data_IF_030614010663
#
_entry.id   IF_030614010663
#
_cell.length_a   1.000
_cell.length_b   1.000
_cell.length_c   1.000
_cell.angle_alpha   90.00
_cell.angle_beta   90.00
_cell.angle_gamma   90.00
#
_symmetry.space_group_name_H-M   'P 1'
#
loop_
_entity.id
_entity.type
_entity.pdbx_description
1 polymer ?
#
# COMPACT_ATOMS: atom_id res chain seq x y z
N UNK A 1 -12.67 8.98 20.25
CA UNK A 1 -13.06 9.60 19.64
C UNK A 1 -13.97 9.37 18.41
N UNK A 2 -15.01 9.61 18.85
CA UNK A 2 -16.06 9.51 17.25
C UNK A 2 -15.82 10.82 16.26
N UNK A 3 -16.22 10.51 15.04
CA UNK A 3 -15.62 11.60 13.97
C UNK A 3 -16.40 11.33 13.00
N UNK A 4 -17.11 12.20 12.59
CA UNK A 4 -18.27 12.03 11.24
C UNK A 4 -17.00 12.69 10.17
N UNK A 5 -17.27 11.79 8.86
CA UNK A 5 -16.63 12.58 7.76
C UNK A 5 -17.58 12.38 6.30
N UNK A 6 -17.30 13.82 5.77
CA UNK A 6 -17.87 13.45 4.64
C UNK A 6 -17.68 13.17 3.56
N UNK A 7 -17.74 11.66 2.83
CA UNK A 7 -17.35 11.13 2.31
C UNK A 7 -18.17 11.08 0.49
N UNK A 8 -17.86 11.29 -0.85
CA UNK A 8 -18.33 11.03 -1.77
C UNK A 8 -18.70 10.21 -2.19
N UNK A 9 -20.07 9.87 -3.06
CA UNK A 9 -21.16 8.51 -2.45
C UNK A 9 -20.27 7.42 -3.56
N UNK A 10 -19.51 7.81 -4.55
CA UNK A 10 -18.64 6.81 -5.44
C UNK A 10 -17.41 6.28 -4.78
N UNK A 11 -16.80 6.94 -3.64
CA UNK A 11 -15.62 6.69 -2.98
C UNK A 11 -16.46 5.92 -1.72
N UNK A 12 -17.77 6.17 -1.20
CA UNK A 12 -18.16 5.63 -0.54
C UNK A 12 -18.41 3.95 -0.83
N UNK A 13 -18.82 3.83 -2.38
CA UNK A 13 -19.07 2.59 -2.77
C UNK A 13 -18.39 1.77 -3.04
N UNK A 14 -17.03 2.32 -3.08
CA UNK A 14 -15.73 1.78 -3.11
C UNK A 14 -15.17 1.21 -1.81
N UNK A 15 -15.23 1.76 -0.85
CA UNK A 15 -14.53 1.79 0.57
C UNK A 15 -15.68 0.34 0.97
N UNK A 16 -16.67 0.72 0.65
CA UNK A 16 -17.75 -0.50 1.30
C UNK A 16 -18.02 -2.07 0.34
N UNK A 17 -17.52 -2.02 -0.72
CA UNK A 17 -17.03 -2.96 -1.70
C UNK A 17 -15.37 -3.58 -1.00
N UNK A 18 -14.75 -3.12 -1.22
CA UNK A 18 -13.29 -3.33 -0.45
C UNK A 18 -13.32 -4.05 1.29
N UNK A 19 -14.41 -3.32 2.00
CA UNK A 19 -14.61 -3.92 3.26
C UNK A 19 -15.45 -5.12 3.21
N UNK A 20 -16.27 -5.34 2.39
CA UNK A 20 -16.72 -6.67 2.35
C UNK A 20 -15.68 -7.91 2.11
N UNK A 21 -14.91 -7.33 0.37
CA UNK A 21 -13.86 -8.50 0.31
C UNK A 21 -13.06 -9.02 1.00
N UNK A 22 -12.84 -7.69 2.17
CA UNK A 22 -11.56 -7.94 3.47
C UNK A 22 -12.60 -8.72 4.49
N UNK A 23 -13.62 -8.60 4.50
CA UNK A 23 -14.60 -9.12 5.71
C UNK A 23 -14.42 -8.58 6.88
N UNK A 24 -14.02 -6.96 6.58
CA UNK A 24 -14.06 -6.26 8.03
C UNK A 24 -14.88 -4.95 8.00
N UNK A 25 -15.23 -4.79 8.98
CA UNK A 25 -16.38 -3.56 8.76
C UNK A 25 -15.61 -1.86 8.46
N UNK A 26 -16.03 -1.51 7.78
CA UNK A 26 -16.01 -0.18 7.05
C UNK A 26 -15.05 0.68 7.90
N UNK A 27 -15.57 1.10 9.16
CA UNK A 27 -15.18 1.97 10.00
C UNK A 27 -13.38 1.46 10.47
N UNK A 28 -13.03 -0.05 10.70
CA UNK A 28 -11.77 -0.68 10.78
C UNK A 28 -11.20 -0.22 9.57
N UNK A 29 -11.55 -0.79 8.22
CA UNK A 29 -11.11 -0.28 7.03
C UNK A 29 -10.24 0.85 6.58
N UNK A 30 -11.27 1.86 7.03
CA UNK A 30 -10.94 3.40 7.06
C UNK A 30 -9.77 4.08 7.79
N UNK A 31 -9.73 3.22 9.00
CA UNK A 31 -8.91 3.29 10.16
C UNK A 31 -7.61 2.91 9.63
N UNK A 32 -7.79 1.84 8.84
CA UNK A 32 -6.25 1.12 8.69
C UNK A 32 -5.44 1.90 7.51
N UNK A 33 -6.28 2.27 6.57
CA UNK A 33 -6.16 2.75 5.30
C UNK A 33 -5.34 4.37 5.73
N UNK A 34 -6.42 5.10 6.94
CA UNK A 34 -5.58 6.48 7.41
C UNK A 34 -4.30 6.27 8.04
N UNK A 35 -3.98 5.12 8.84
CA UNK A 35 -2.79 4.79 9.89
C UNK A 35 -1.91 4.59 8.21
N UNK A 36 -2.60 3.40 7.56
CA UNK A 36 -1.00 3.74 6.19
C UNK A 36 -0.87 4.80 5.78
N UNK A 37 -1.53 5.31 5.18
CA UNK A 37 -1.33 6.78 4.73
C UNK A 37 -0.37 7.69 5.84
N UNK A 38 -1.00 7.70 6.93
CA UNK A 38 0.24 8.63 7.82
C UNK A 38 1.29 8.10 8.16
N UNK A 39 1.80 6.68 8.27
CA UNK A 39 3.45 5.80 8.24
C UNK A 39 3.81 5.89 7.16
N UNK A 40 3.07 6.62 5.61
CA UNK A 40 4.01 6.38 4.53
C UNK A 40 5.13 7.22 4.35
N UNK A 41 6.16 7.43 4.36
CA UNK A 41 7.06 7.98 3.93
C UNK A 41 6.77 9.17 2.95
N UNK A 42 6.99 10.36 3.35
CA UNK A 42 6.41 11.27 2.18
C UNK A 42 7.09 11.07 0.81
N UNK A 43 6.24 10.60 -0.11
CA UNK A 43 6.53 10.47 -1.24
C UNK A 43 7.55 11.73 -1.92
N UNK A 44 9.01 11.52 -2.30
CA UNK A 44 9.42 12.45 -3.01
C UNK A 44 8.25 13.08 -3.59
N UNK A 45 7.98 14.29 -4.27
CA UNK A 45 6.74 14.66 -5.31
C UNK A 45 6.85 14.00 -6.60
N UNK A 46 7.96 13.45 -7.31
CA UNK A 46 8.70 12.66 -7.92
C UNK A 46 8.97 11.13 -7.29
N UNK A 47 7.98 10.47 -7.05
CA UNK A 47 8.25 8.81 -7.34
C UNK A 47 9.27 8.51 -8.53
N UNK A 48 10.25 8.55 -8.84
CA UNK A 48 10.72 8.10 -10.09
C UNK A 48 9.95 7.42 -11.22
N UNK A 49 9.09 8.16 -12.03
CA UNK A 49 7.95 7.49 -12.47
C UNK A 49 9.06 6.59 -13.45
N UNK A 50 8.48 5.42 -13.09
CA UNK A 50 9.32 4.04 -14.03
C UNK A 50 9.25 4.05 -15.60
N UNK A 51 9.97 4.74 -15.88
CA UNK A 51 10.06 4.75 -17.45
C UNK A 51 9.06 3.15 -18.13
N UNK A 52 8.71 3.14 -18.89
CA UNK A 52 7.97 1.77 -19.69
C UNK A 52 9.06 1.82 -20.76
N UNK A 53 9.71 0.82 -20.45
CA UNK A 53 10.76 -0.02 -21.44
C UNK A 53 9.63 -0.07 -23.04
N UNK A 54 10.10 0.40 -24.41
CA UNK A 54 9.48 0.16 -25.55
C UNK A 54 8.94 -0.95 -26.20
N UNK A 55 10.32 -1.85 -25.54
CA UNK A 55 10.04 -3.09 -26.54
C UNK A 55 9.41 -4.28 -25.68
N UNK A 56 9.62 -4.05 -23.98
CA UNK A 56 9.00 -5.22 -23.44
C UNK A 56 7.51 -4.68 -22.98
N UNK A 57 7.49 -3.32 -22.50
CA UNK A 57 6.22 -2.42 -22.04
C UNK A 57 5.54 -2.44 -20.58
N UNK A 58 6.72 -3.40 -20.16
CA UNK A 58 7.10 -3.19 -18.49
C UNK A 58 8.33 -1.79 -17.92
N UNK A 59 7.46 -1.59 -17.06
CA UNK A 59 8.19 -0.46 -16.33
C UNK A 59 9.53 -0.74 -15.38
N UNK A 60 10.34 0.20 -16.04
CA UNK A 60 11.77 -0.06 -15.86
C UNK A 60 12.15 1.05 -14.26
N UNK A 61 12.57 0.56 -13.46
CA UNK A 61 12.72 1.03 -11.98
C UNK A 61 14.58 1.35 -11.92
N UNK A 62 15.15 2.54 -11.60
CA UNK A 62 16.28 2.24 -11.23
C UNK A 62 16.54 2.34 -9.91
N UNK A 63 17.51 1.63 -9.65
CA UNK A 63 17.99 1.37 -8.25
C UNK A 63 19.63 1.67 -7.98
N UNK A 64 19.39 3.28 -7.01
CA UNK A 64 21.43 3.23 -7.18
C UNK A 64 22.13 2.07 -6.46
N UNK A 65 22.14 1.29 -6.27
CA UNK A 65 22.95 0.19 -5.71
C UNK A 65 22.31 -1.52 -6.50
N UNK A 66 23.02 -2.39 -6.56
CA UNK A 66 22.41 -3.66 -7.47
C UNK A 66 21.67 -4.11 -6.28
N UNK A 67 20.45 -4.94 -6.96
CA UNK A 67 19.45 -5.46 -6.24
C UNK A 67 20.19 -6.94 -6.09
N UNK A 68 20.25 -7.50 -4.98
CA UNK A 68 20.65 -8.95 -4.52
C UNK A 68 20.00 -9.20 -3.93
N UNK A 69 20.39 -10.74 -4.14
CA UNK A 69 18.93 -11.84 -3.36
C UNK A 69 19.17 -11.82 -2.27
N UNK A 70 19.94 -11.45 -1.53
CA UNK A 70 19.98 -11.08 -0.01
C UNK A 70 18.79 -10.00 0.21
N UNK A 71 19.10 -8.95 -0.21
CA UNK A 71 18.02 -7.87 -0.72
C UNK A 71 16.79 -8.27 -0.78
N UNK A 72 16.15 -9.26 -1.58
CA UNK A 72 14.83 -9.96 -2.07
C UNK A 72 14.36 -10.62 -0.57
N UNK A 73 15.42 -11.45 0.06
CA UNK A 73 15.15 -12.60 1.21
C UNK A 73 14.68 -11.94 2.00
N UNK A 74 15.54 -10.46 2.58
CA UNK A 74 15.41 -9.46 3.72
C UNK A 74 13.45 -9.28 3.32
N UNK A 75 13.09 -8.75 2.26
CA UNK A 75 12.37 -8.25 2.15
C UNK A 75 10.86 -9.12 2.51
N UNK A 76 11.06 -10.24 1.78
CA UNK A 76 10.37 -11.38 1.87
C UNK A 76 9.80 -11.98 3.76
N UNK A 77 11.13 -11.97 4.42
CA UNK A 77 11.68 -12.28 5.73
C UNK A 77 10.36 -11.13 6.58
N UNK A 78 10.78 -9.75 6.14
CA UNK A 78 9.84 -8.29 6.69
C UNK A 78 7.59 -8.88 6.99
N UNK A 79 7.76 -9.21 5.21
CA UNK A 79 6.58 -9.63 4.96
C UNK A 79 5.72 -10.69 5.85
N UNK A 80 6.92 -11.92 5.84
CA UNK A 80 6.00 -13.27 6.78
C UNK A 80 5.94 -12.48 8.38
N UNK A 81 6.78 -11.79 8.35
CA UNK A 81 6.92 -11.35 10.62
C UNK A 81 5.50 -10.65 10.84
N UNK A 82 5.11 -10.07 9.50
CA UNK A 82 4.12 -9.16 9.56
C UNK A 82 3.12 -10.07 9.83
N UNK A 83 2.63 -11.01 9.39
CA UNK A 83 1.75 -12.07 9.32
C UNK A 83 1.63 -13.07 10.81
N UNK A 84 2.80 -13.31 11.22
CA UNK A 84 2.53 -14.15 12.46
C UNK A 84 2.40 -13.32 14.07
N UNK A 85 2.15 -11.92 14.34
CA UNK A 85 0.99 -10.99 15.18
C UNK A 85 -0.11 -11.50 15.59
N UNK A 86 0.20 -12.41 16.78
CA UNK A 86 -1.07 -12.85 17.17
C UNK A 86 -1.89 -11.64 17.89
N UNK A 87 -2.98 -11.20 17.96
CA UNK A 87 -4.18 -10.55 18.84
C UNK A 87 -4.17 -10.80 20.11
#
# INVERSE_FOLDING_TARGET
MRTTLDIPDDEHALFTSLARERRVSFSKLILSLARRGLQAPALPDAAPAGRIDPETGLTVFQSPRPVTLDDVKAMEDDELVRYDSPA
#
